data_IF_024402078852
#
_entry.id   IF_024402078852
#
_cell.length_a   1.000
_cell.length_b   1.000
_cell.length_c   1.000
_cell.angle_alpha   90.00
_cell.angle_beta   90.00
_cell.angle_gamma   90.00
#
_symmetry.space_group_name_H-M   'P 1'
#
loop_
_entity.id
_entity.type
_entity.pdbx_description
1 polymer ?
#
# COMPACT_ATOMS: atom_id res chain seq x y z
N UNK A 1 32.94 12.50 -13.96
CA UNK A 1 32.70 10.95 -13.82
C UNK A 1 31.43 10.31 -14.35
N UNK A 2 31.67 9.82 -15.79
CA UNK A 2 30.40 9.48 -16.26
C UNK A 2 30.92 7.87 -16.40
N UNK A 3 29.48 7.24 -16.70
CA UNK A 3 29.48 5.78 -17.75
C UNK A 3 27.96 5.57 -18.16
N UNK A 4 28.10 5.59 -19.15
CA UNK A 4 26.50 5.19 -20.23
C UNK A 4 27.19 3.31 -20.47
N UNK A 5 26.42 2.58 -20.19
CA UNK A 5 26.69 1.02 -21.32
C UNK A 5 25.73 0.10 -20.57
N UNK A 6 25.00 -0.42 -21.42
CA UNK A 6 24.81 -0.43 -22.88
C UNK A 6 24.54 -1.67 -23.54
N UNK A 7 22.90 -1.82 -24.26
CA UNK A 7 22.27 -3.33 -24.42
C UNK A 7 22.93 -4.25 -24.86
N UNK A 8 22.62 -5.24 -24.71
CA UNK A 8 23.39 -6.91 -25.27
C UNK A 8 21.78 -7.46 -26.36
N UNK A 9 22.44 -7.75 -27.11
CA UNK A 9 21.63 -8.13 -28.13
C UNK A 9 21.94 -10.13 -28.04
N UNK A 10 20.82 -11.12 -28.73
CA UNK A 10 20.84 -12.37 -28.56
C UNK A 10 20.65 -12.82 -29.93
N UNK A 11 21.79 -14.20 -30.25
CA UNK A 11 21.56 -14.73 -31.27
C UNK A 11 21.58 -16.09 -30.87
N UNK A 12 21.02 -16.90 -31.63
CA UNK A 12 20.53 -18.73 -31.11
C UNK A 12 21.65 -19.68 -31.72
N UNK A 13 21.55 -20.62 -31.25
CA UNK A 13 21.64 -22.13 -31.51
C UNK A 13 20.77 -22.86 -31.66
N UNK A 14 20.43 -23.85 -33.00
CA UNK A 14 19.28 -25.19 -33.15
C UNK A 14 20.23 -26.27 -33.44
N UNK A 15 19.72 -27.53 -33.22
CA UNK A 15 19.79 -28.73 -33.61
C UNK A 15 18.59 -29.40 -33.34
N UNK A 16 19.08 -30.64 -34.66
CA UNK A 16 17.93 -31.30 -34.84
C UNK A 16 16.87 -32.21 -34.24
N UNK A 17 16.34 -33.39 -34.56
CA UNK A 17 15.43 -33.98 -34.26
C UNK A 17 16.25 -35.57 -34.33
N UNK A 18 15.39 -36.53 -33.73
CA UNK A 18 15.57 -37.84 -33.96
C UNK A 18 13.80 -38.81 -32.90
N UNK A 19 14.07 -39.48 -33.59
CA UNK A 19 12.59 -40.50 -33.41
C UNK A 19 13.29 -42.04 -32.59
N UNK A 20 12.63 -42.63 -31.88
CA UNK A 20 11.64 -44.02 -32.49
C UNK A 20 10.94 -43.97 -30.75
N UNK A 21 9.93 -45.60 -31.27
CA UNK A 21 8.86 -46.10 -30.61
C UNK A 21 8.93 -46.89 -29.24
N UNK A 22 7.84 -47.40 -28.41
CA UNK A 22 7.31 -48.11 -27.41
C UNK A 22 7.26 -49.35 -27.95
N UNK A 23 7.80 -50.42 -26.44
CA UNK A 23 6.33 -51.22 -26.23
C UNK A 23 6.36 -52.02 -24.70
N UNK A 24 5.03 -51.87 -24.12
CA UNK A 24 4.79 -53.06 -23.54
C UNK A 24 5.33 -53.74 -21.99
N UNK A 25 4.80 -53.67 -20.93
CA UNK A 25 4.05 -54.97 -20.60
C UNK A 25 4.91 -55.96 -18.76
N UNK A 26 3.89 -56.38 -18.26
CA UNK A 26 4.18 -57.24 -16.38
C UNK A 26 4.79 -57.05 -15.59
N UNK A 27 4.31 -57.00 -14.74
CA UNK A 27 3.29 -58.03 -14.16
C UNK A 27 4.13 -58.86 -12.67
N UNK A 28 3.36 -59.00 -11.50
CA UNK A 28 3.78 -59.70 -10.17
C UNK A 28 4.56 -58.68 -9.30
N UNK A 29 4.69 -58.65 -8.00
CA UNK A 29 4.20 -59.46 -7.11
C UNK A 29 3.52 -58.86 -5.26
N UNK A 30 3.95 -59.35 -4.74
CA UNK A 30 3.64 -59.22 -3.02
C UNK A 30 4.08 -59.36 -2.42
N UNK A 31 4.77 -58.38 -1.32
CA UNK A 31 4.93 -58.83 0.09
C UNK A 31 3.60 -57.78 1.20
N UNK A 32 2.70 -58.08 2.24
CA UNK A 32 1.73 -57.57 3.21
C UNK A 32 2.25 -57.69 4.26
N UNK A 33 2.13 -56.64 5.23
CA UNK A 33 2.26 -56.55 6.59
C UNK A 33 0.55 -56.07 6.68
N UNK A 34 -0.09 -56.64 8.04
CA UNK A 34 -1.47 -56.03 8.46
C UNK A 34 -1.64 -55.40 9.34
N UNK A 35 -2.85 -54.62 9.83
CA UNK A 35 -2.49 -52.81 10.25
C UNK A 35 -2.72 -53.13 11.47
N UNK A 36 -2.22 -51.91 12.39
CA UNK A 36 -2.14 -51.19 13.57
C UNK A 36 -3.61 -50.60 13.40
N UNK A 37 -4.20 -50.79 14.48
CA UNK A 37 -5.65 -50.26 14.59
C UNK A 37 -5.83 -48.54 14.11
N UNK A 38 -6.71 -48.32 13.61
CA UNK A 38 -7.49 -46.83 13.62
C UNK A 38 -8.07 -46.14 14.53
N UNK A 39 -7.99 -45.19 15.14
CA UNK A 39 -8.73 -45.01 16.03
C UNK A 39 -9.51 -44.21 15.47
N UNK A 40 -10.52 -43.86 15.60
CA UNK A 40 -11.78 -42.57 14.90
C UNK A 40 -11.48 -41.29 15.09
N UNK A 41 -11.34 -40.42 14.10
CA UNK A 41 -10.75 -39.52 13.71
C UNK A 41 -12.04 -38.59 14.27
N UNK A 42 -11.87 -37.64 15.29
CA UNK A 42 -12.77 -36.41 15.86
C UNK A 42 -13.93 -36.21 14.66
N UNK A 43 -15.25 -35.51 14.88
CA UNK A 43 -15.68 -35.05 13.71
C UNK A 43 -15.40 -33.85 13.60
N UNK A 44 -15.23 -33.46 12.55
CA UNK A 44 -14.73 -32.58 11.68
C UNK A 44 -15.46 -30.99 12.24
N UNK A 45 -14.55 -30.24 12.90
CA UNK A 45 -15.23 -28.90 13.18
C UNK A 45 -15.29 -27.94 12.07
N UNK A 46 -17.33 -27.46 11.67
CA UNK A 46 -17.28 -26.95 10.73
C UNK A 46 -16.32 -25.08 10.42
N UNK A 47 -15.94 -25.36 8.91
CA UNK A 47 -14.85 -24.74 8.58
C UNK A 47 -15.32 -23.11 9.17
N UNK A 48 -14.29 -22.08 9.59
CA UNK A 48 -14.82 -20.77 9.23
C UNK A 48 -15.06 -20.41 8.34
N UNK A 49 -16.19 -19.31 8.05
CA UNK A 49 -16.39 -18.87 7.06
C UNK A 49 -15.38 -18.09 6.25
N UNK A 50 -15.34 -18.03 4.86
CA UNK A 50 -14.07 -17.59 3.93
C UNK A 50 -13.89 -15.93 4.62
N UNK A 51 -13.01 -15.49 5.06
CA UNK A 51 -11.86 -13.98 5.37
C UNK A 51 -13.10 -13.26 4.12
N UNK A 52 -13.46 -12.56 4.32
CA UNK A 52 -14.24 -11.62 3.05
C UNK A 52 -12.45 -10.97 2.42
N UNK A 53 -12.24 -10.98 0.97
CA UNK A 53 -11.45 -10.60 0.34
C UNK A 53 -10.82 -8.88 0.78
N UNK A 54 -9.65 -9.12 0.56
CA UNK A 54 -8.83 -7.66 1.39
C UNK A 54 -8.76 -6.79 0.10
N UNK A 55 -9.71 -5.58 0.02
CA UNK A 55 -9.53 -4.94 -0.69
C UNK A 55 -8.39 -4.47 -1.38
N UNK A 56 -7.81 -4.49 -2.91
CA UNK A 56 -6.30 -4.03 -3.10
C UNK A 56 -6.61 -2.31 -3.61
N UNK A 57 -5.56 -2.15 -3.84
CA UNK A 57 -5.23 -0.49 -4.14
C UNK A 57 -3.90 -0.05 -4.73
N UNK A 58 -4.16 0.84 -5.65
CA UNK A 58 -2.91 1.26 -5.66
C UNK A 58 -2.60 2.89 -5.52
N UNK A 59 -1.27 3.67 -5.18
CA UNK A 59 -1.41 4.84 -5.15
C UNK A 59 -0.13 5.32 -6.24
N UNK A 60 -0.30 6.30 -6.36
CA UNK A 60 0.35 7.20 -7.94
C UNK A 60 0.52 8.64 -7.56
N UNK A 61 1.77 9.26 -8.43
CA UNK A 61 1.69 10.26 -8.35
C UNK A 61 1.91 10.98 -10.34
N UNK A 62 2.84 12.20 -10.42
CA UNK A 62 3.24 12.31 -11.80
C UNK A 62 4.09 11.69 -11.98
N UNK A 63 4.95 10.35 -11.69
CA UNK A 63 5.67 9.55 -12.37
C UNK A 63 4.75 8.36 -12.93
N UNK A 64 3.37 8.25 -12.86
CA UNK A 64 2.55 7.41 -12.47
C UNK A 64 1.85 7.73 -14.01
N UNK A 65 2.54 8.69 -15.10
CA UNK A 65 1.84 9.55 -16.09
C UNK A 65 0.80 8.53 -16.96
N UNK A 66 -0.59 8.87 -16.58
CA UNK A 66 -1.84 7.65 -17.58
C UNK A 66 -1.99 6.49 -17.26
N UNK A 67 -1.89 6.18 -15.84
CA UNK A 67 -2.60 5.00 -15.34
C UNK A 67 -4.00 4.87 -15.35
N UNK A 68 -4.23 3.92 -15.71
CA UNK A 68 -5.77 3.46 -16.27
C UNK A 68 -6.48 2.94 -14.90
N UNK A 69 -7.63 3.72 -14.47
CA UNK A 69 -8.13 3.55 -13.60
C UNK A 69 -9.79 2.79 -13.05
N UNK A 70 -9.47 1.90 -14.50
CA UNK A 70 -10.15 1.64 -15.36
C UNK A 70 -10.89 -0.27 -14.90
N UNK A 71 -9.30 -0.38 -14.20
CA UNK A 71 -9.05 -1.94 -13.57
C UNK A 71 -10.03 -2.48 -12.76
N UNK A 72 -10.50 -3.35 -13.09
CA UNK A 72 -11.64 -3.59 -12.32
C UNK A 72 -11.44 -4.73 -10.97
N UNK A 73 -10.54 -4.59 -10.45
CA UNK A 73 -9.78 -5.23 -8.96
C UNK A 73 -9.82 -4.11 -7.89
N UNK A 74 -9.48 -3.16 -8.49
CA UNK A 74 -9.32 -1.97 -7.50
C UNK A 74 -10.37 -1.50 -6.54
N UNK A 75 -10.36 -1.64 -5.29
CA UNK A 75 -11.22 -0.72 -4.26
C UNK A 75 -10.85 0.73 -3.56
N UNK A 76 -9.55 0.59 -3.64
CA UNK A 76 -9.31 2.04 -3.47
C UNK A 76 -8.32 2.59 -4.32
N UNK A 77 -7.97 3.70 -4.38
CA UNK A 77 -6.92 4.28 -5.04
C UNK A 77 -6.15 5.74 -4.39
N UNK A 78 -5.24 5.75 -4.20
CA UNK A 78 -4.79 6.92 -3.82
C UNK A 78 -3.65 7.85 -4.27
N UNK A 79 -4.06 9.28 -4.47
CA UNK A 79 -2.95 9.69 -5.77
C UNK A 79 -2.16 11.23 -4.64
N UNK A 80 -0.80 11.53 -5.52
CA UNK A 80 0.20 12.36 -4.72
C UNK A 80 -0.82 14.12 -4.52
N UNK A 81 -1.05 14.92 -3.93
CA UNK A 81 -1.72 15.89 -3.54
C UNK A 81 -0.48 17.12 -3.70
N UNK A 82 -0.06 17.06 -3.12
CA UNK A 82 1.03 17.90 -2.60
C UNK A 82 2.91 17.55 -2.29
N UNK A 83 3.56 18.26 -2.39
CA UNK A 83 4.61 18.07 -1.60
C UNK A 83 5.13 19.48 -0.88
N UNK A 84 6.09 19.70 0.29
CA UNK A 84 6.65 20.71 0.70
C UNK A 84 5.53 21.85 1.00
N UNK A 85 5.41 22.98 0.75
CA UNK A 85 5.13 24.26 1.49
C UNK A 85 4.23 24.74 -0.36
N UNK A 86 4.77 24.42 -1.26
CA UNK A 86 4.36 24.77 -2.47
C UNK A 86 4.06 23.99 -3.85
N UNK A 87 4.43 22.73 -3.96
CA UNK A 87 4.31 21.63 -4.57
C UNK A 87 2.90 21.17 -5.27
N UNK A 88 2.22 21.49 -6.38
CA UNK A 88 0.88 20.54 -6.13
C UNK A 88 1.54 19.60 -7.52
N UNK A 89 1.11 18.25 -7.19
CA UNK A 89 1.46 16.86 -8.37
C UNK A 89 0.41 17.49 -9.67
N UNK A 90 1.20 17.41 -10.49
CA UNK A 90 0.72 17.93 -11.82
C UNK A 90 -0.43 16.67 -12.52
N UNK A 91 0.36 15.31 -11.93
CA UNK A 91 -1.44 15.09 -12.02
C UNK A 91 -2.80 14.72 -10.97
N UNK A 92 -2.42 15.18 -10.27
CA UNK A 92 -3.50 15.13 -8.84
C UNK A 92 -4.67 15.24 -9.45
N UNK A 93 -5.37 16.18 -9.94
CA UNK A 93 -6.45 16.42 -10.38
C UNK A 93 -7.16 15.52 -11.45
N UNK A 94 -6.12 14.61 -12.17
CA UNK A 94 -7.21 13.80 -12.90
C UNK A 94 -6.80 12.58 -12.86
N UNK A 95 -6.55 11.88 -11.41
CA UNK A 95 -6.02 10.68 -10.80
C UNK A 95 -7.31 10.69 -9.34
N UNK A 96 -7.57 12.21 -8.89
CA UNK A 96 -8.48 12.62 -7.65
C UNK A 96 -10.08 12.25 -8.33
N UNK A 97 -10.06 12.93 -9.87
CA UNK A 97 -11.23 12.56 -10.36
C UNK A 97 -11.33 11.36 -10.99
N UNK A 98 -10.70 10.67 -11.56
CA UNK A 98 -10.61 9.13 -11.96
C UNK A 98 -11.18 8.37 -11.42
N UNK A 99 -10.53 8.02 -10.10
CA UNK A 99 -10.63 7.63 -8.44
C UNK A 99 -12.14 7.41 -8.58
N UNK A 100 -12.87 8.65 -7.92
CA UNK A 100 -14.00 9.00 -7.79
C UNK A 100 -15.08 7.90 -8.97
N UNK A 101 -14.69 8.29 -10.39
CA UNK A 101 -15.48 8.09 -11.43
C UNK A 101 -15.60 6.42 -11.39
N UNK A 102 -14.32 6.09 -10.91
CA UNK A 102 -14.49 4.73 -11.19
C UNK A 102 -14.84 3.86 -9.21
N UNK A 103 -16.02 4.70 -8.62
CA UNK A 103 -15.80 4.47 -7.30
C UNK A 103 -15.24 3.81 -6.12
N UNK A 104 -13.98 4.07 -6.76
CA UNK A 104 -12.89 3.52 -5.67
C UNK A 104 -12.93 4.38 -4.43
N UNK A 105 -12.16 4.01 -2.77
CA UNK A 105 -12.42 5.00 -2.24
C UNK A 105 -11.03 5.72 -2.36
N UNK A 106 -10.72 7.06 -2.03
CA UNK A 106 -9.81 7.67 -2.46
C UNK A 106 -9.01 8.69 -1.45
N UNK A 107 -7.94 8.62 -1.61
CA UNK A 107 -7.16 8.80 -0.70
C UNK A 107 -6.05 9.95 -1.55
N UNK A 108 -5.68 11.46 -0.64
CA UNK A 108 -4.96 12.39 -0.91
C UNK A 108 -3.61 12.57 -0.27
N UNK A 109 -2.28 12.13 -1.19
CA UNK A 109 -1.00 12.21 0.28
C UNK A 109 -0.55 13.29 0.15
N UNK A 110 0.40 14.01 0.87
CA UNK A 110 1.22 15.05 1.10
C UNK A 110 2.73 14.51 1.64
N UNK A 111 3.46 14.75 0.37
CA UNK A 111 4.90 14.00 0.50
C UNK A 111 5.42 15.44 1.97
N UNK A 112 5.75 15.15 2.73
CA UNK A 112 6.74 15.95 3.67
C UNK A 112 7.85 16.12 3.73
N UNK A 113 8.15 17.71 3.85
CA UNK A 113 9.71 17.73 3.82
C UNK A 113 10.31 18.44 5.32
N UNK A 114 10.45 17.53 6.30
CA UNK A 114 11.05 18.15 8.00
C UNK A 114 11.64 19.05 7.84
N UNK A 115 12.28 19.70 6.76
CA UNK A 115 13.39 21.04 6.79
C UNK A 115 12.67 22.17 7.22
N UNK A 116 11.24 22.32 6.47
CA UNK A 116 10.25 23.51 6.30
C UNK A 116 9.09 23.08 7.68
N UNK A 117 8.61 24.60 7.64
CA UNK A 117 7.88 24.31 8.44
C UNK A 117 5.84 23.11 8.69
N UNK A 118 6.00 22.82 8.99
CA UNK A 118 4.62 21.87 8.74
C UNK A 118 2.74 22.16 9.41
N UNK A 119 2.41 23.27 9.47
CA UNK A 119 1.53 23.78 9.57
C UNK A 119 1.86 24.71 8.17
N UNK A 120 2.41 25.20 7.85
CA UNK A 120 2.32 25.72 5.95
C UNK A 120 2.40 24.61 5.34
N UNK A 121 2.56 23.37 5.48
CA UNK A 121 2.85 22.08 4.23
C UNK A 121 1.07 21.81 4.52
N UNK A 122 0.90 21.54 5.77
CA UNK A 122 -0.71 20.94 6.17
C UNK A 122 -2.02 22.10 5.51
N UNK A 123 -1.69 23.66 5.88
CA UNK A 123 -2.19 24.34 5.42
C UNK A 123 -2.48 24.13 3.63
N UNK A 124 -1.40 24.25 2.67
CA UNK A 124 -0.78 23.98 1.64
C UNK A 124 -1.63 22.47 1.24
N UNK A 125 -1.37 21.46 1.91
CA UNK A 125 -2.02 20.39 1.35
C UNK A 125 -3.79 20.86 1.32
N UNK A 126 -3.97 21.21 2.50
CA UNK A 126 -5.53 20.97 2.37
C UNK A 126 -6.72 22.16 1.37
N UNK A 127 -5.81 23.22 1.15
CA UNK A 127 -6.00 24.03 -0.11
C UNK A 127 -6.21 22.99 -1.07
N UNK A 128 -4.76 22.47 -1.21
CA UNK A 128 -4.88 22.01 -3.23
C UNK A 128 -6.32 20.57 -2.68
N UNK A 129 -6.74 19.66 -1.62
CA UNK A 129 -7.23 18.83 -2.04
C UNK A 129 -8.68 19.39 -1.73
N UNK A 130 -9.23 20.55 -0.62
CA UNK A 130 -10.31 20.91 -0.88
C UNK A 130 -10.61 21.72 -2.24
N UNK A 131 -9.50 22.41 -2.23
CA UNK A 131 -9.85 23.02 -4.15
C UNK A 131 -10.24 21.97 -5.01
N UNK A 132 -9.83 20.73 -4.82
CA UNK A 132 -10.23 19.77 -6.26
C UNK A 132 -11.43 18.76 -5.73
N UNK A 133 -12.35 19.38 -4.56
CA UNK A 133 -13.78 18.52 -4.62
C UNK A 133 -13.30 17.39 -3.24
N UNK A 134 -12.71 17.86 -2.02
CA UNK A 134 -12.77 16.76 -1.34
C UNK A 134 -14.30 16.61 -0.71
N UNK A 135 -14.50 15.39 -0.37
CA UNK A 135 -15.86 14.77 -0.39
C UNK A 135 -16.19 13.82 1.15
N UNK A 136 -17.09 13.59 1.48
CA UNK A 136 -17.28 12.60 3.09
C UNK A 136 -15.86 11.45 2.41
N UNK A 137 -15.55 10.64 3.43
CA UNK A 137 -15.25 9.70 3.06
C UNK A 137 -13.77 9.44 1.98
N UNK A 138 -13.39 10.81 2.00
CA UNK A 138 -11.75 10.77 1.22
C UNK A 138 -10.75 10.47 2.24
N UNK A 139 -9.81 9.62 2.13
CA UNK A 139 -8.31 9.68 3.40
C UNK A 139 -8.34 11.28 2.92
N UNK A 140 -7.62 11.41 4.23
CA UNK A 140 -6.24 12.34 3.93
C UNK A 140 -4.77 11.59 4.98
N UNK A 141 -3.87 11.94 4.19
CA UNK A 141 -2.79 11.03 4.42
C UNK A 141 -1.35 11.84 4.31
N UNK A 142 -0.72 12.23 5.24
CA UNK A 142 1.01 12.59 5.65
C UNK A 142 1.50 11.42 4.84
N UNK A 143 2.20 11.30 3.90
CA UNK A 143 3.80 10.41 3.62
C UNK A 143 5.12 11.50 4.36
N UNK A 144 5.50 10.54 5.00
CA UNK A 144 7.03 10.68 5.52
C UNK A 144 7.89 9.87 5.74
N UNK A 145 8.65 9.51 4.83
CA UNK A 145 10.07 8.85 4.33
C UNK A 145 11.50 9.72 4.54
N UNK A 146 11.47 11.17 4.48
CA UNK A 146 12.53 11.83 4.44
C UNK A 146 12.89 12.41 6.10
N UNK A 147 14.03 12.45 6.52
CA UNK A 147 14.13 13.53 7.46
C UNK A 147 14.87 14.87 7.33
N UNK A 148 15.45 15.03 5.71
CA UNK A 148 16.18 16.63 5.78
C UNK A 148 17.08 16.86 6.04
N UNK A 149 17.89 15.87 6.63
CA UNK A 149 18.78 16.17 7.82
C UNK A 149 18.52 16.50 9.29
N UNK A 150 17.34 16.15 9.40
CA UNK A 150 16.54 16.66 11.03
C UNK A 150 16.84 15.29 11.67
N UNK A 151 16.90 15.51 12.96
CA UNK A 151 17.07 14.84 14.07
C UNK A 151 15.80 13.41 14.36
N UNK A 152 15.96 12.36 14.64
CA UNK A 152 14.68 11.47 14.94
C UNK A 152 13.57 12.37 15.53
N UNK A 153 13.74 13.16 16.67
CA UNK A 153 13.14 14.05 17.49
C UNK A 153 12.49 15.05 17.01
N UNK A 154 13.10 15.89 16.07
CA UNK A 154 12.97 16.89 15.00
C UNK A 154 11.21 16.45 13.99
N UNK A 155 11.71 14.97 13.29
CA UNK A 155 10.93 14.70 12.36
C UNK A 155 9.97 14.17 13.35
N UNK A 156 9.73 13.22 14.33
CA UNK A 156 8.89 12.99 15.20
C UNK A 156 7.68 14.06 15.47
N UNK A 157 8.26 15.32 16.01
CA UNK A 157 7.73 16.70 16.27
C UNK A 157 6.97 17.32 15.11
N UNK A 158 7.73 17.19 13.74
CA UNK A 158 7.43 18.29 12.64
C UNK A 158 6.18 16.84 12.33
N UNK A 159 6.09 15.54 12.55
CA UNK A 159 5.13 14.94 12.03
C UNK A 159 3.80 15.08 12.79
N UNK A 160 3.85 15.08 14.20
CA UNK A 160 2.84 15.41 15.12
C UNK A 160 1.96 16.59 14.69
N UNK A 161 2.50 18.00 14.52
CA UNK A 161 2.27 19.43 14.25
C UNK A 161 1.38 19.40 12.79
N UNK A 162 2.17 18.61 12.26
CA UNK A 162 1.12 18.15 10.42
C UNK A 162 -0.03 17.19 10.99
N UNK A 163 -0.44 16.50 11.47
CA UNK A 163 -0.76 15.48 11.50
C UNK A 163 -2.25 16.11 12.76
N UNK A 164 -1.62 17.19 13.66
CA UNK A 164 -2.36 17.48 14.67
C UNK A 164 -3.49 19.04 13.93
N UNK A 165 -2.34 19.55 13.21
CA UNK A 165 -2.92 20.43 12.05
C UNK A 165 -4.17 20.07 11.09
N UNK A 166 -4.14 19.30 10.60
CA UNK A 166 -5.33 18.34 9.66
C UNK A 166 -6.21 18.42 10.47
N UNK A 167 -5.82 17.23 11.57
CA UNK A 167 -6.91 16.95 12.50
C UNK A 167 -7.86 18.22 12.85
N UNK A 168 -6.99 19.12 13.38
CA UNK A 168 -7.74 20.50 13.89
C UNK A 168 -8.72 21.24 12.60
N UNK A 169 -8.52 20.76 11.64
CA UNK A 169 -9.09 21.78 10.28
C UNK A 169 -10.28 21.09 9.81
N UNK A 170 -10.15 19.60 9.87
CA UNK A 170 -10.74 18.55 9.28
C UNK A 170 -11.84 17.71 10.03
N UNK A 171 -11.68 17.60 11.79
CA UNK A 171 -12.14 16.30 12.75
C UNK A 171 -11.80 15.21 12.56
N UNK A 172 -10.73 15.24 11.59
CA UNK A 172 -10.24 13.53 11.03
C UNK A 172 -8.75 12.73 11.76
N UNK A 173 -9.02 12.46 11.89
CA UNK A 173 -7.22 12.13 12.12
C UNK A 173 -6.62 11.46 10.81
N UNK A 174 -5.72 11.93 10.42
CA UNK A 174 -5.07 11.75 9.33
C UNK A 174 -4.56 10.60 9.15
N UNK A 175 -4.29 9.41 8.22
CA UNK A 175 -3.37 8.45 8.19
C UNK A 175 -1.94 9.18 7.91
N UNK A 176 -0.81 7.71 8.72
CA UNK A 176 0.34 7.96 8.52
C UNK A 176 0.83 7.30 7.34
N UNK A 177 1.88 7.20 6.94
CA UNK A 177 2.69 6.97 5.64
C UNK A 177 3.77 6.62 5.89
N UNK A 178 4.53 5.19 6.21
CA UNK A 178 6.44 5.45 6.00
C UNK A 178 6.18 3.83 5.53
N UNK A 179 7.97 4.02 5.26
CA UNK A 179 8.60 2.07 5.63
C UNK A 179 8.08 2.35 7.10
N UNK A 180 8.53 0.88 7.37
CA UNK A 180 8.46 0.30 8.32
C UNK A 180 9.48 0.35 9.27
N UNK A 181 10.61 0.50 8.75
CA UNK A 181 11.72 1.21 9.73
C UNK A 181 11.39 2.48 10.24
N UNK A 182 11.56 3.18 9.51
CA UNK A 182 10.92 4.68 9.45
C UNK A 182 9.91 5.07 10.39
N UNK A 183 8.92 4.21 10.27
CA UNK A 183 7.85 4.68 11.23
C UNK A 183 8.34 3.89 12.30
N UNK A 184 9.10 3.18 12.61
CA UNK A 184 9.68 2.73 14.31
C UNK A 184 10.33 3.78 14.99
N UNK A 185 11.74 4.49 13.82
CA UNK A 185 12.80 5.41 14.48
C UNK A 185 11.68 6.15 14.85
N UNK A 186 11.08 6.99 14.12
CA UNK A 186 10.26 8.72 14.15
C UNK A 186 8.60 8.81 14.01
N UNK A 187 8.33 7.36 14.64
CA UNK A 187 6.51 7.36 14.65
C UNK A 187 6.27 7.59 16.60
N UNK A 188 7.32 7.78 17.09
CA UNK A 188 6.85 7.75 18.55
C UNK A 188 5.56 8.61 18.64
N UNK A 189 4.53 8.05 19.60
CA UNK A 189 3.56 8.73 19.94
C UNK A 189 1.97 8.67 18.61
N UNK A 190 2.98 8.26 17.70
CA UNK A 190 1.56 8.62 16.70
C UNK A 190 0.90 6.92 16.06
N UNK A 191 0.83 6.40 17.41
CA UNK A 191 -0.04 4.94 17.15
C UNK A 191 -1.09 5.22 17.38
N UNK A 192 -1.76 5.90 17.39
CA UNK A 192 -3.64 6.05 17.20
C UNK A 192 -3.95 7.07 15.75
N UNK A 193 -3.20 7.50 15.16
CA UNK A 193 -3.21 7.25 13.67
C UNK A 193 -3.37 6.51 12.96
N UNK A 194 -4.13 6.19 11.52
CA UNK A 194 -4.27 4.84 11.12
C UNK A 194 -3.15 4.90 10.45
N UNK A 195 -2.33 3.59 10.23
CA UNK A 195 -1.60 3.57 9.44
C UNK A 195 -1.67 3.15 7.92
N UNK A 196 -0.63 3.62 7.29
CA UNK A 196 -0.66 2.69 5.88
C UNK A 196 1.39 2.29 6.03
N UNK A 197 1.45 1.26 5.85
CA UNK A 197 3.19 0.80 5.81
C UNK A 197 3.55 0.10 4.83
N UNK A 198 4.72 0.62 4.14
CA UNK A 198 5.38 0.02 3.06
C UNK A 198 6.45 -0.83 3.71
N UNK A 199 6.20 -2.16 3.60
CA UNK A 199 7.59 -3.30 3.54
C UNK A 199 7.22 -4.39 2.22
N UNK A 200 7.95 -3.65 1.56
CA UNK A 200 8.22 -4.98 0.51
C UNK A 200 8.78 -6.49 0.70
N UNK A 201 8.36 -7.19 -0.45
CA UNK A 201 8.95 -8.65 -0.06
C UNK A 201 7.84 -9.43 0.51
N UNK A 202 6.96 -8.83 1.51
CA UNK A 202 5.87 -9.41 2.40
C UNK A 202 5.15 -10.11 1.27
N UNK A 203 4.39 -10.77 1.59
CA UNK A 203 2.71 -11.26 0.65
C UNK A 203 1.93 -10.38 1.22
N UNK A 204 0.79 -9.84 0.24
CA UNK A 204 0.02 -9.10 0.76
C UNK A 204 -0.55 -9.76 1.97
N UNK A 205 -0.63 -8.41 2.60
CA UNK A 205 -1.30 -8.39 3.96
C UNK A 205 -0.81 -9.71 5.28
N UNK A 206 0.55 -9.40 5.12
CA UNK A 206 1.46 -10.23 6.16
C UNK A 206 2.86 -9.38 6.52
N UNK A 207 1.95 -8.23 7.13
CA UNK A 207 3.01 -7.51 8.03
C UNK A 207 2.45 -7.47 8.76
N UNK A 208 3.48 -7.59 10.19
CA UNK A 208 3.48 -6.45 11.65
C UNK A 208 3.30 -5.04 11.66
N UNK A 209 2.75 -4.91 12.32
CA UNK A 209 2.56 -3.51 12.97
C UNK A 209 3.22 -2.81 13.58
N UNK A 210 4.34 -1.89 13.05
CA UNK A 210 5.50 -1.35 13.45
C UNK A 210 5.22 -0.75 14.89
N UNK A 211 5.84 -0.75 15.72
CA UNK A 211 5.86 0.12 17.23
C UNK A 211 5.72 1.86 17.11
N UNK A 212 4.48 2.22 16.90
CA UNK A 212 3.43 2.70 18.55
C UNK A 212 2.57 1.84 18.13
N UNK A 213 1.93 1.80 16.74
CA UNK A 213 1.04 0.75 16.23
C UNK A 213 0.85 -0.19 16.50
N UNK A 214 -0.46 -0.82 16.95
CA UNK A 214 -0.86 -2.30 16.97
C UNK A 214 -1.53 -2.92 16.29
N UNK A 215 -2.04 -2.45 14.67
CA UNK A 215 -2.47 -2.18 13.46
C UNK A 215 -1.81 -1.59 12.68
N UNK A 216 -2.23 -1.65 11.21
CA UNK A 216 -1.96 -1.17 10.45
C UNK A 216 -2.94 -1.18 9.42
N UNK A 217 -3.62 -0.13 8.44
CA UNK A 217 -4.74 0.02 7.67
C UNK A 217 -4.73 -0.59 6.77
N UNK A 218 -3.33 -0.16 5.36
CA UNK A 218 -3.04 -0.52 4.31
C UNK A 218 -1.84 -0.70 4.52
N UNK A 219 -1.29 -1.90 3.91
CA UNK A 219 0.41 -2.34 3.80
C UNK A 219 0.43 -2.31 1.77
N UNK A 220 1.51 -1.26 1.76
CA UNK A 220 2.69 -1.38 0.09
C UNK A 220 3.20 -2.35 0.65
N UNK A 221 2.70 -3.32 -0.37
CA UNK A 221 3.60 -4.70 -0.59
C UNK A 221 4.74 -4.79 -1.56
N UNK A 222 4.56 -3.89 -2.94
CA UNK A 222 5.17 -3.57 -3.98
C UNK A 222 5.80 -2.60 -4.27
N UNK A 223 6.73 -2.13 -5.55
CA UNK A 223 6.90 -1.33 -6.31
C UNK A 223 7.39 -1.62 -7.38
N UNK A 224 7.10 -1.80 -8.58
CA UNK A 224 7.47 -2.63 -9.28
C UNK A 224 6.79 -1.99 -10.84
N UNK A 225 5.40 -1.55 -11.20
CA UNK A 225 5.35 -0.55 -12.26
C UNK A 225 4.34 0.72 -11.75
N UNK A 226 4.06 0.15 -10.41
CA UNK A 226 3.15 1.27 -9.47
C UNK A 226 3.20 0.96 -8.21
N UNK A 227 2.96 1.70 -7.28
CA UNK A 227 2.71 0.61 -6.41
C UNK A 227 1.68 0.18 -5.45
N UNK A 228 2.17 -1.01 -5.13
CA UNK A 228 0.65 -2.02 -4.75
C UNK A 228 0.28 -2.31 -3.54
N UNK A 229 -0.51 -1.72 -3.13
CA UNK A 229 -1.44 -1.79 -2.23
C UNK A 229 -2.37 -2.83 -1.39
N UNK A 230 -2.49 -3.06 -0.48
CA UNK A 230 -3.67 -4.12 0.35
C UNK A 230 -4.79 -3.43 1.37
N UNK A 231 -5.85 -3.54 1.82
CA UNK A 231 -6.12 -2.63 2.95
C UNK A 231 -6.59 -4.23 3.85
N UNK A 232 -6.34 -4.06 5.05
CA UNK A 232 -6.78 -5.02 6.58
C UNK A 232 -8.22 -4.55 6.37
N UNK A 233 -8.66 -3.39 6.28
CA UNK A 233 -10.10 -2.70 6.34
C UNK A 233 -10.93 -3.27 4.82
N UNK A 234 -12.37 -2.96 4.92
CA UNK A 234 -13.00 -3.13 3.75
C UNK A 234 -13.06 -1.75 3.36
N UNK A 235 -13.58 -1.46 2.04
CA UNK A 235 -14.19 -0.21 1.25
C UNK A 235 -14.44 0.65 2.36
N UNK A 236 -15.76 0.36 3.08
CA UNK A 236 -16.75 1.01 3.92
C UNK A 236 -15.99 1.52 5.20
N UNK A 237 -15.02 0.41 5.84
CA UNK A 237 -14.24 0.94 6.72
C UNK A 237 -13.17 1.92 6.75
N UNK A 238 -12.81 1.59 5.37
CA UNK A 238 -11.31 2.63 4.57
C UNK A 238 -12.18 4.34 4.53
N UNK A 239 -13.67 4.19 4.31
CA UNK A 239 -14.36 5.71 4.03
C UNK A 239 -14.48 5.78 5.77
N UNK A 240 -15.09 5.26 6.26
CA UNK A 240 -15.19 5.45 8.26
C UNK A 240 -13.40 6.12 8.55
N UNK A 241 -12.38 5.91 7.84
CA UNK A 241 -11.54 6.68 8.29
C UNK A 241 -11.03 8.53 7.68
N UNK A 242 -12.02 8.50 6.70
CA UNK A 242 -11.78 9.29 6.06
C UNK A 242 -12.50 10.77 6.11
N UNK A 243 -12.47 11.85 5.48
CA UNK A 243 -13.21 13.20 5.79
C UNK A 243 -14.42 13.05 5.99
N UNK A 244 -14.54 13.57 7.06
CA UNK A 244 -16.26 13.68 7.31
C UNK A 244 -17.68 14.59 6.94
N UNK A 245 -17.09 15.51 6.24
CA UNK A 245 -17.63 16.79 6.03
C UNK A 245 -17.99 17.71 7.21
N UNK A 246 -18.09 18.92 7.34
CA UNK A 246 -18.39 19.45 8.16
C UNK A 246 -19.97 20.24 8.28
#
# INVERSE_FOLDING_TARGET
MGSVLAAGVITPLAVTAGTADAPETGTTARTAAAPLGEKAAPPAAKAPPAAKARPYGVDVSHHDKGFDWSQTKLGFGIAKATEGTAHKDTTFTRNWTQIQQNGLVRGAYHYGRPKNDPVREADHYLRVVTSAGLEKGDLLILDLETTDGRSAREVNGWAKRWLERVQQKTGVKPMFYSSRSFAEEHGKGLGEYPLWVAHYGRPPGKVSAPSPWKQWAIHQYAATDHDHNVSRLSADQLRELGYKAA
#
